data_IF_856310304368
#
_entry.id   IF_856310304368
#
_cell.length_a   1.000
_cell.length_b   1.000
_cell.length_c   1.000
_cell.angle_alpha   90.00
_cell.angle_beta   90.00
_cell.angle_gamma   90.00
#
_symmetry.space_group_name_H-M   'P 1'
#
loop_
_entity.id
_entity.type
_entity.pdbx_description
1 polymer ?
#
# COMPACT_ATOMS: atom_id res chain seq x y z
N UNK A 1 -2.06 -3.67 18.97
CA UNK A 1 -2.90 -4.23 18.42
C UNK A 1 -3.12 -4.30 17.14
N UNK A 2 -2.46 -5.21 16.13
CA UNK A 2 -2.98 -5.61 14.93
C UNK A 2 -4.08 -5.64 14.32
N UNK A 3 -4.62 -4.87 13.82
CA UNK A 3 -5.87 -5.25 13.03
C UNK A 3 -5.79 -5.80 12.19
N UNK A 4 -4.97 -5.80 11.17
CA UNK A 4 -5.10 -6.31 9.96
C UNK A 4 -5.18 -8.20 10.04
N UNK A 5 -4.26 -8.50 11.44
CA UNK A 5 -4.71 -9.79 12.21
C UNK A 5 -6.18 -10.74 12.16
N UNK A 6 -7.09 -9.00 12.61
CA UNK A 6 -8.78 -9.42 12.74
C UNK A 6 -8.92 -9.64 11.86
N UNK A 7 -9.04 -8.27 10.65
CA UNK A 7 -9.41 -8.33 9.20
C UNK A 7 -9.05 -9.80 8.60
N UNK A 8 -8.46 -10.35 8.36
CA UNK A 8 -7.75 -11.28 8.31
C UNK A 8 -8.28 -12.70 8.85
N UNK A 9 -8.49 -12.50 10.05
CA UNK A 9 -9.30 -13.93 10.44
C UNK A 9 -10.49 -14.38 10.44
N UNK A 10 -10.86 -12.94 9.86
CA UNK A 10 -12.77 -12.84 10.07
C UNK A 10 -13.17 -12.72 8.47
N UNK A 11 -12.33 -12.43 7.72
CA UNK A 11 -12.19 -12.46 6.19
C UNK A 11 -13.19 -11.46 6.09
N UNK A 12 -12.62 -9.97 6.89
CA UNK A 12 -13.96 -9.06 6.80
C UNK A 12 -13.93 -8.54 5.07
N UNK A 13 -15.41 -8.13 4.97
CA UNK A 13 -15.51 -7.68 3.48
C UNK A 13 -16.92 -6.75 4.06
N UNK A 14 -17.68 -5.50 3.91
CA UNK A 14 -16.42 -4.99 3.02
C UNK A 14 -15.27 -4.28 4.07
N UNK A 15 -13.91 -3.88 3.67
CA UNK A 15 -13.27 -3.64 4.35
C UNK A 15 -12.42 -2.34 3.43
N UNK A 16 -12.23 -1.26 4.11
CA UNK A 16 -12.42 0.33 3.18
C UNK A 16 -10.92 0.88 4.01
N UNK A 17 -9.89 0.94 2.72
CA UNK A 17 -8.59 1.87 3.11
C UNK A 17 -8.50 3.36 2.54
N UNK A 18 -8.04 4.38 3.64
CA UNK A 18 -7.71 5.67 3.13
C UNK A 18 -6.25 5.68 3.43
N UNK A 19 -5.78 5.92 2.56
CA UNK A 19 -3.98 6.23 2.49
C UNK A 19 -3.15 7.38 1.73
N UNK A 20 -2.36 7.96 2.34
CA UNK A 20 -1.45 9.25 1.93
C UNK A 20 -0.24 8.49 1.86
N UNK A 21 0.18 8.84 0.56
CA UNK A 21 1.72 8.91 0.00
C UNK A 21 2.07 10.26 0.26
N UNK A 22 3.11 10.38 1.46
CA UNK A 22 3.94 11.59 1.60
C UNK A 22 5.35 11.09 0.57
N UNK A 23 5.62 12.41 -0.37
CA UNK A 23 7.17 12.09 -1.35
C UNK A 23 8.57 12.42 -0.07
N UNK A 24 9.25 11.81 -0.35
CA UNK A 24 10.72 12.50 0.42
C UNK A 24 10.79 14.10 0.17
N UNK A 25 11.43 14.80 1.71
CA UNK A 25 11.82 16.19 1.21
C UNK A 25 12.78 16.70 0.34
N UNK A 26 12.93 17.17 -0.54
CA UNK A 26 13.76 17.60 -1.25
C UNK A 26 14.21 18.87 -1.15
N UNK A 27 15.65 19.21 -1.56
CA UNK A 27 16.25 20.36 -1.03
C UNK A 27 16.02 21.09 -2.43
N UNK A 28 15.20 22.11 -2.14
CA UNK A 28 14.54 23.83 -2.88
C UNK A 28 15.66 24.36 -2.92
N UNK A 29 16.04 25.43 -3.93
CA UNK A 29 16.85 26.94 -3.41
C UNK A 29 17.00 27.57 -2.38
N UNK A 30 15.38 27.54 -1.52
CA UNK A 30 15.67 28.09 -0.07
C UNK A 30 15.71 27.63 0.53
N UNK A 31 15.86 26.38 0.68
CA UNK A 31 15.62 25.09 1.77
C UNK A 31 14.81 23.76 1.73
N UNK A 32 14.61 22.97 2.95
CA UNK A 32 14.06 21.51 2.15
C UNK A 32 12.44 21.98 1.82
N UNK A 33 12.11 21.04 0.91
CA UNK A 33 10.62 21.53 0.17
C UNK A 33 9.90 20.49 0.53
N UNK A 34 8.71 20.53 1.15
CA UNK A 34 7.42 19.23 1.36
C UNK A 34 6.69 19.57 0.22
N UNK A 35 6.77 18.06 -0.67
CA UNK A 35 6.08 17.98 -1.93
C UNK A 35 4.34 18.09 -1.04
N UNK A 36 3.62 18.27 -2.18
CA UNK A 36 1.93 17.64 -1.64
C UNK A 36 2.05 16.28 -1.81
N UNK A 37 1.60 15.77 -0.62
CA UNK A 37 1.08 14.28 -0.19
C UNK A 37 -0.03 13.66 -1.25
N UNK A 38 0.47 12.40 -2.31
CA UNK A 38 -0.96 11.77 -2.84
C UNK A 38 -1.82 10.88 -1.97
N UNK A 39 -3.08 11.48 -2.25
CA UNK A 39 -4.01 10.95 -1.74
C UNK A 39 -5.18 9.94 -2.26
N UNK A 40 -5.17 8.70 -1.49
CA UNK A 40 -6.64 8.10 -2.43
C UNK A 40 -7.93 9.12 -1.85
N UNK A 41 -9.44 9.00 -2.67
CA UNK A 41 -10.43 9.91 -2.36
C UNK A 41 -11.24 9.47 -0.83
N UNK A 42 -11.77 10.45 -0.23
CA UNK A 42 -12.55 10.00 0.81
C UNK A 42 -13.73 9.86 0.42
N UNK A 43 -14.36 8.22 0.98
CA UNK A 43 -14.56 8.29 2.38
C UNK A 43 -13.24 6.67 2.27
N UNK A 44 -12.52 6.78 1.11
CA UNK A 44 -11.59 5.58 0.98
C UNK A 44 -11.72 4.75 -0.38
N UNK A 45 -11.55 3.93 -0.33
CA UNK A 45 -11.25 2.28 -1.59
C UNK A 45 -11.67 1.35 -0.55
N UNK A 46 -12.89 0.69 -1.06
CA UNK A 46 -13.36 -0.71 -1.17
C UNK A 46 -11.64 -1.99 -1.35
N UNK A 47 -11.49 -2.41 -0.24
CA UNK A 47 -10.45 -3.68 -0.36
C UNK A 47 -11.16 -5.29 -0.46
N UNK A 48 -10.99 -5.81 -1.42
CA UNK A 48 -11.42 -7.12 -1.74
C UNK A 48 -10.55 -8.09 -0.93
N UNK A 49 -11.14 -8.85 -0.85
CA UNK A 49 -10.52 -10.12 0.12
C UNK A 49 -10.14 -11.34 -0.87
N UNK A 50 -9.08 -11.88 -1.08
CA UNK A 50 -8.77 -13.17 -1.63
C UNK A 50 -8.13 -14.27 -0.88
N UNK A 51 -8.87 -15.33 -0.55
CA UNK A 51 -8.16 -16.15 0.51
C UNK A 51 -6.67 -16.76 0.08
N UNK A 52 -6.11 -17.23 0.47
CA UNK A 52 -4.79 -17.89 0.79
C UNK A 52 -5.09 -18.92 -0.05
N UNK A 53 -4.46 -19.28 -1.45
CA UNK A 53 -4.51 -20.26 -2.08
C UNK A 53 -2.82 -21.41 -2.46
N UNK A 54 -2.92 -22.17 -3.60
CA UNK A 54 -2.11 -23.10 -4.17
C UNK A 54 -2.15 -22.35 -5.87
N UNK A 55 -1.11 -22.08 -6.24
CA UNK A 55 -0.71 -22.18 -7.78
C UNK A 55 0.03 -23.04 -8.26
N UNK A 56 -0.23 -23.65 -9.64
CA UNK A 56 0.47 -24.32 -10.11
C UNK A 56 1.20 -23.44 -11.20
N UNK A 57 2.75 -23.35 -11.35
CA UNK A 57 3.21 -22.63 -12.27
C UNK A 57 4.77 -23.35 -12.94
N UNK A 58 4.61 -23.71 -14.33
CA UNK A 58 5.90 -24.46 -14.65
C UNK A 58 6.34 -25.96 -13.97
N UNK A 59 5.06 -26.91 -13.75
CA UNK A 59 5.47 -28.03 -12.76
C UNK A 59 6.00 -27.50 -11.01
N UNK A 60 5.60 -26.13 -10.74
CA UNK A 60 5.97 -26.22 -9.51
C UNK A 60 4.54 -25.59 -8.99
N UNK A 61 4.71 -25.97 -7.51
CA UNK A 61 3.40 -25.36 -6.77
C UNK A 61 3.88 -24.54 -5.64
N UNK A 62 3.20 -23.10 -5.82
CA UNK A 62 3.37 -21.98 -5.26
C UNK A 62 2.40 -21.58 -4.29
N UNK A 63 2.55 -21.29 -2.43
CA UNK A 63 2.02 -20.79 -1.87
C UNK A 63 1.61 -19.25 -1.92
N UNK A 64 0.51 -18.83 -2.31
CA UNK A 64 -0.05 -17.28 -2.16
C UNK A 64 -0.54 -16.85 -1.19
N UNK A 65 0.06 -15.96 -0.21
CA UNK A 65 -0.84 -15.52 1.23
C UNK A 65 -1.96 -15.22 0.58
N UNK A 66 -2.78 -14.95 1.62
CA UNK A 66 -4.61 -14.10 1.60
C UNK A 66 -3.92 -13.10 1.48
N UNK A 67 -4.95 -12.23 0.42
CA UNK A 67 -4.61 -10.87 0.46
C UNK A 67 -5.94 -10.48 0.20
N UNK A 68 -5.79 -8.48 0.91
CA UNK A 68 -6.61 -7.47 0.48
C UNK A 68 -6.27 -6.91 -0.98
N UNK A 69 -6.63 -6.49 -2.09
CA UNK A 69 -6.76 -5.74 -3.53
C UNK A 69 -7.73 -4.60 -3.94
N UNK A 70 -7.28 -3.83 -3.50
CA UNK A 70 -8.09 -2.41 -3.79
C UNK A 70 -8.88 -2.43 -5.09
N UNK A 71 -10.25 -2.25 -4.46
CA UNK A 71 -10.89 -2.06 -6.06
C UNK A 71 -11.68 -0.54 -6.60
N UNK A 72 -10.79 -0.52 -7.80
CA UNK A 72 -11.10 0.56 -7.95
C UNK A 72 -12.49 0.77 -8.97
N UNK A 73 -13.88 1.44 -8.43
CA UNK A 73 -14.70 1.40 -9.15
C UNK A 73 -14.29 2.89 -10.22
N UNK A 74 -14.17 2.27 -11.75
CA UNK A 74 -14.08 2.98 -12.69
C UNK A 74 -15.54 4.01 -12.32
N UNK A 75 -15.80 4.78 -11.79
CA UNK A 75 -17.69 5.34 -12.19
C UNK A 75 -16.71 6.46 -12.44
N UNK A 76 -17.07 6.70 -14.17
CA UNK A 76 -16.94 8.18 -15.23
C UNK A 76 -17.69 9.31 -13.81
N UNK A 77 -16.91 9.90 -12.81
CA UNK A 77 -17.37 11.26 -12.93
C UNK A 77 -16.40 11.90 -12.40
N UNK A 78 -16.02 12.74 -13.82
CA UNK A 78 -14.97 14.01 -13.57
C UNK A 78 -13.82 14.09 -12.20
N UNK A 79 -12.57 13.00 -12.80
CA UNK A 79 -11.32 13.19 -12.27
C UNK A 79 -10.87 14.43 -12.63
N UNK A 80 -10.91 15.83 -11.66
CA UNK A 80 -10.56 17.37 -12.02
C UNK A 80 -8.70 16.77 -11.72
N UNK A 81 -8.07 16.15 -12.05
CA UNK A 81 -6.93 16.26 -11.76
C UNK A 81 -6.22 15.75 -13.45
N UNK A 82 -5.36 16.54 -14.26
CA UNK A 82 -4.51 15.78 -15.73
C UNK A 82 -3.45 15.47 -15.17
N UNK A 83 -3.30 14.59 -13.92
CA UNK A 83 -2.18 13.34 -13.19
C UNK A 83 -2.82 12.23 -12.78
N UNK A 84 -1.79 11.21 -13.59
CA UNK A 84 -2.27 10.01 -14.05
C UNK A 84 -2.45 9.69 -12.18
N UNK A 85 -3.30 8.81 -11.57
CA UNK A 85 -3.81 8.72 -10.02
C UNK A 85 -2.53 8.07 -9.62
N UNK A 86 -1.98 8.83 -8.88
CA UNK A 86 -0.65 7.84 -7.94
C UNK A 86 -0.88 6.26 -7.89
N UNK A 87 -1.90 6.20 -6.88
CA UNK A 87 -2.37 4.76 -6.69
C UNK A 87 -3.13 4.09 -7.89
N UNK A 88 -2.21 3.44 -8.81
CA UNK A 88 -3.00 2.41 -9.73
C UNK A 88 -2.97 1.02 -9.15
N UNK A 89 -1.79 0.91 -8.38
CA UNK A 89 -2.45 -1.08 -7.32
C UNK A 89 -2.16 -0.70 -5.92
N UNK A 90 -3.05 -1.16 -4.88
CA UNK A 90 -2.60 -1.14 -3.64
C UNK A 90 -2.98 -2.76 -3.34
N UNK A 91 -2.22 -3.25 -2.69
CA UNK A 91 -2.32 -4.65 -2.01
C UNK A 91 -1.86 -4.76 -0.92
N UNK A 92 -2.64 -5.36 0.03
CA UNK A 92 -2.53 -6.03 1.59
C UNK A 92 -1.90 -7.35 1.98
N UNK A 93 -0.93 -7.95 2.17
CA UNK A 93 -1.09 -9.24 2.00
C UNK A 93 -0.18 -9.41 3.01
N UNK A 94 -1.51 -10.63 3.64
CA UNK A 94 -0.73 -11.84 4.92
C UNK A 94 0.17 -12.08 5.05
N UNK A 95 0.91 -12.33 6.46
CA UNK A 95 2.33 -13.05 6.41
C UNK A 95 2.02 -14.37 6.18
N UNK A 96 3.16 -15.20 5.49
CA UNK A 96 3.33 -16.01 4.61
C UNK A 96 5.17 -17.04 5.01
N UNK A 97 5.19 -18.13 4.51
CA UNK A 97 6.16 -18.95 4.67
C UNK A 97 7.30 -17.66 4.17
N UNK A 98 7.57 -17.04 3.52
CA UNK A 98 8.82 -16.32 3.18
C UNK A 98 8.38 -14.78 3.37
N UNK A 99 7.42 -14.43 4.28
CA UNK A 99 7.32 -12.97 4.95
C UNK A 99 6.45 -13.18 5.88
N UNK A 100 7.06 -13.39 6.98
CA UNK A 100 6.14 -13.20 8.72
C UNK A 100 5.56 -12.17 9.08
N UNK A 101 5.74 -11.07 8.41
CA UNK A 101 4.80 -9.83 8.56
C UNK A 101 4.08 -9.77 7.47
N UNK A 102 2.77 -8.65 7.82
CA UNK A 102 1.61 -7.65 6.87
C UNK A 102 2.68 -7.25 5.75
N UNK A 103 2.53 -7.15 4.97
CA UNK A 103 2.81 -6.26 3.41
C UNK A 103 1.72 -5.34 3.12
N UNK A 104 2.42 -3.81 2.70
CA UNK A 104 1.58 -3.33 2.07
C UNK A 104 2.39 -2.97 0.53
N UNK A 105 1.72 -3.74 -0.78
CA UNK A 105 2.38 -2.95 -1.72
C UNK A 105 1.59 -2.15 -2.47
N UNK A 106 2.41 -0.68 -2.92
CA UNK A 106 1.76 0.57 -3.88
C UNK A 106 2.34 0.32 -5.08
N UNK A 107 1.31 0.38 -6.16
CA UNK A 107 1.84 0.16 -7.68
C UNK A 107 3.14 -1.16 -7.92
N UNK A 108 3.24 -2.05 -7.52
CA UNK A 108 4.44 -2.94 -7.16
C UNK A 108 5.65 -2.39 -6.99
N UNK A 109 5.99 -1.14 -6.81
CA UNK A 109 6.87 -0.19 -6.74
C UNK A 109 7.67 0.14 -5.38
N UNK A 110 6.42 0.18 -4.22
CA UNK A 110 6.63 0.27 -2.56
C UNK A 110 5.80 -0.48 -2.36
N UNK A 111 6.70 -0.98 -1.43
CA UNK A 111 6.32 -2.37 -0.39
C UNK A 111 7.13 -1.93 0.99
N UNK A 112 6.15 -1.87 2.15
CA UNK A 112 6.39 -1.53 3.66
C UNK A 112 5.80 -2.61 4.40
N UNK A 113 6.08 -2.71 5.76
CA UNK A 113 5.36 -3.12 6.94
C UNK A 113 4.62 -2.20 7.56
N UNK A 114 3.50 -2.42 7.94
CA UNK A 114 2.22 -1.30 8.41
C UNK A 114 2.62 -1.56 9.83
N UNK A 115 3.14 -0.38 10.04
CA UNK A 115 2.50 0.33 11.90
C UNK A 115 2.25 0.68 12.35
N UNK A 116 0.52 -0.39 12.98
CA UNK A 116 -0.43 0.16 13.65
C UNK A 116 0.12 0.92 14.95
N UNK A 117 -1.21 2.25 14.92
CA UNK A 117 -0.59 3.19 16.34
C UNK A 117 -1.32 2.09 17.74
N UNK A 118 -0.63 2.68 18.73
CA UNK A 118 -0.73 2.04 20.22
C UNK A 118 -1.86 2.13 20.61
N UNK A 119 -2.80 3.38 20.09
CA UNK A 119 -3.76 3.48 20.84
C UNK A 119 -5.08 2.94 20.70
N UNK A 120 -4.77 1.81 19.83
CA UNK A 120 -5.62 0.71 19.47
C UNK A 120 -5.98 1.36 18.11
N UNK A 121 -6.38 2.34 17.46
CA UNK A 121 -7.24 3.09 16.39
C UNK A 121 -6.41 1.94 14.97
N UNK A 122 -6.93 1.99 13.92
CA UNK A 122 -6.77 1.28 12.71
C UNK A 122 -6.16 1.92 12.04
N UNK A 123 -5.42 2.81 12.64
CA UNK A 123 -4.79 3.96 11.94
C UNK A 123 -3.37 3.24 11.69
N UNK A 124 -2.46 3.58 10.68
CA UNK A 124 -0.81 2.63 10.26
C UNK A 124 0.25 3.81 10.00
N UNK A 125 1.21 3.60 9.99
CA UNK A 125 2.15 4.28 9.20
C UNK A 125 3.50 2.70 8.23
N UNK A 126 4.02 3.92 7.48
CA UNK A 126 5.16 2.77 7.16
C UNK A 126 5.86 3.59 6.35
N UNK A 127 7.23 3.34 6.43
CA UNK A 127 8.17 3.64 4.97
C UNK A 127 8.62 3.13 4.07
N UNK A 128 8.80 3.27 2.64
CA UNK A 128 9.35 2.89 1.87
C UNK A 128 10.42 3.34 1.40
N UNK A 129 11.94 2.88 0.71
CA UNK A 129 12.86 3.60 -0.07
C UNK A 129 12.50 3.29 -1.53
N UNK A 130 12.37 3.88 -2.55
CA UNK A 130 12.08 3.21 -3.67
C UNK A 130 12.87 2.04 -4.27
N UNK A 131 12.54 1.21 -4.49
CA UNK A 131 12.70 -0.17 -5.17
C UNK A 131 13.69 0.76 -6.78
N UNK A 132 14.97 -0.06 -6.81
CA UNK A 132 15.53 -0.03 -7.90
C UNK A 132 14.40 -0.05 -8.93
N UNK A 133 13.46 0.08 -9.86
CA UNK A 133 13.00 -0.19 -11.48
C UNK A 133 14.03 -0.08 -12.07
N UNK A 134 14.29 -1.31 -13.07
CA UNK A 134 15.66 -1.27 -13.57
C UNK A 134 15.09 -0.64 -14.86
N UNK A 135 15.71 0.33 -15.20
CA UNK A 135 16.84 0.75 -16.80
C UNK A 135 17.62 2.30 -16.52
N UNK A 136 18.13 2.41 -15.54
CA UNK A 136 18.76 3.47 -15.26
C UNK A 136 20.25 3.19 -13.89
N UNK A 137 21.59 2.84 -14.34
CA UNK A 137 22.12 2.68 -12.79
C UNK A 137 22.74 4.10 -12.85
N UNK A 138 22.76 4.31 -11.70
CA UNK A 138 22.87 6.04 -10.51
C UNK A 138 21.80 7.03 -10.36
N UNK A 139 21.01 6.66 -9.56
CA UNK A 139 21.10 6.96 -7.77
C UNK A 139 20.44 5.99 -7.22
N UNK A 140 21.29 5.56 -6.07
CA UNK A 140 20.98 4.47 -4.92
C UNK A 140 20.52 4.67 -3.82
N UNK A 141 20.15 6.10 -3.56
CA UNK A 141 20.22 6.89 -2.14
C UNK A 141 19.01 8.03 -2.49
N UNK A 142 18.05 7.84 -2.84
CA UNK A 142 16.64 8.45 -2.49
C UNK A 142 16.06 8.65 -0.95
N UNK A 143 15.50 9.36 -0.15
CA UNK A 143 15.17 9.34 1.24
C UNK A 143 13.67 8.58 1.02
N UNK A 144 13.35 7.87 2.10
CA UNK A 144 11.87 7.16 2.20
C UNK A 144 10.29 7.93 1.78
N UNK A 145 9.99 7.09 1.19
CA UNK A 145 8.63 7.75 0.98
C UNK A 145 7.80 7.39 2.54
N UNK A 146 7.15 8.25 2.96
CA UNK A 146 6.23 7.89 4.01
C UNK A 146 4.91 7.76 3.73
N UNK A 147 4.55 6.42 4.02
CA UNK A 147 2.92 6.18 4.28
C UNK A 147 2.04 6.27 5.15
N UNK A 148 0.97 6.89 4.77
CA UNK A 148 -0.03 7.01 6.62
C UNK A 148 -1.29 6.63 5.98
N UNK A 149 -1.95 5.74 6.76
CA UNK A 149 -3.34 5.10 6.57
C UNK A 149 -4.17 4.94 7.56
N UNK A 150 -5.48 4.29 7.17
CA UNK A 150 -6.32 4.37 8.37
C UNK A 150 -7.41 3.00 7.07
N UNK A 151 -7.90 2.15 8.09
CA UNK A 151 -8.48 0.95 7.60
C UNK A 151 -9.87 0.69 8.49
N UNK A 152 -11.37 0.99 8.00
CA UNK A 152 -12.39 0.49 8.25
C UNK A 152 -13.31 -0.09 7.40
N UNK A 153 -14.69 -0.35 8.14
CA UNK A 153 -15.76 -1.36 7.80
C UNK A 153 -17.03 -0.36 7.45
#
# INVERSE_FOLDING_TARGET
MNWLSEYFAQHTSPLSLSIWAHPPLVVGPDGPVCREPYRLPYPGVEMVYTPAGTVECGGRIYTLPARYDARWTRAGGILHDDAAPFFREVTIFAPSPFNRDFVVTVNGEFSFVPSFWADGSPGFSGTCAPAASGHAVRDRSGPPWLFQGYLSI
#
